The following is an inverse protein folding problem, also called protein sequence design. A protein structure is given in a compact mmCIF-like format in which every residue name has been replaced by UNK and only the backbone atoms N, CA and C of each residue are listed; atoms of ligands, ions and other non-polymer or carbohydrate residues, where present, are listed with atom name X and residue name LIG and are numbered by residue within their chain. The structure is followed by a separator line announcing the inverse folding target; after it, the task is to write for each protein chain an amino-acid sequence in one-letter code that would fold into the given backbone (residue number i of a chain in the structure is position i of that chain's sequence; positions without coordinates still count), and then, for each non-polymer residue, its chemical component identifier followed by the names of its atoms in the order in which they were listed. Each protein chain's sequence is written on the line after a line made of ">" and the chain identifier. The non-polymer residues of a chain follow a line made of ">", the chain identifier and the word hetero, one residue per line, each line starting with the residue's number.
data_IF_118275689100
#
_entry.id   IF_118275689100
#
_cell.length_a   1.000
_cell.length_b   1.000
_cell.length_c   1.000
_cell.angle_alpha   90.00
_cell.angle_beta   90.00
_cell.angle_gamma   90.00
#
_symmetry.space_group_name_H-M   'P 1'
#
loop_
_entity.id
_entity.type
_entity.pdbx_description
1 polymer ?
#
# COMPACT_ATOMS: atom_id res chain seq x y z
N UNK A 1 -15.99 -7.95 4.01
CA UNK A 1 -15.79 -8.03 5.36
C UNK A 1 -16.17 -7.48 6.52
N UNK A 2 -16.38 -8.40 7.80
CA UNK A 2 -17.09 -7.77 8.84
C UNK A 2 -16.91 -6.29 8.79
N UNK A 3 -18.26 -6.07 9.72
CA UNK A 3 -18.41 -4.27 9.95
C UNK A 3 -17.57 -4.32 10.73
N UNK A 4 -16.94 -4.57 12.00
CA UNK A 4 -16.44 -4.26 12.94
C UNK A 4 -14.76 -3.87 12.27
N UNK A 5 -14.16 -4.96 11.58
CA UNK A 5 -13.11 -4.71 10.41
C UNK A 5 -13.07 -3.86 9.94
N UNK A 6 -13.91 -3.46 9.36
CA UNK A 6 -14.04 -2.30 8.37
C UNK A 6 -13.92 -0.78 8.85
N UNK A 7 -14.17 -0.64 10.54
CA UNK A 7 -13.98 0.42 11.16
C UNK A 7 -12.71 0.63 11.24
N UNK A 8 -12.14 -0.83 12.10
CA UNK A 8 -10.95 -0.59 12.56
C UNK A 8 -10.02 -0.31 11.63
N UNK A 9 -10.45 -0.75 9.68
CA UNK A 9 -9.00 -0.49 9.02
C UNK A 9 -9.67 0.97 8.64
N UNK A 10 -10.86 1.92 8.72
CA UNK A 10 -10.60 3.23 8.48
C UNK A 10 -10.13 3.95 9.33
N UNK A 11 -9.84 3.33 10.58
CA UNK A 11 -8.90 4.18 11.72
C UNK A 11 -7.66 4.11 11.26
N UNK A 12 -6.89 2.53 10.49
CA UNK A 12 -5.55 2.67 10.12
C UNK A 12 -5.35 3.17 9.01
N UNK A 13 -6.44 3.49 8.00
CA UNK A 13 -6.02 4.31 6.74
C UNK A 13 -6.21 5.75 7.27
N UNK A 14 -6.48 6.05 8.00
CA UNK A 14 -6.60 7.37 8.26
C UNK A 14 -5.32 8.15 9.16
N UNK A 15 -4.50 7.18 10.00
CA UNK A 15 -3.68 7.52 10.80
C UNK A 15 -3.92 7.87 12.20
N UNK A 16 -4.91 7.45 12.50
CA UNK A 16 -5.91 7.69 13.88
C UNK A 16 -5.66 6.63 14.46
N UNK A 17 -5.29 6.62 15.78
CA UNK A 17 -4.79 5.54 16.87
C UNK A 17 -6.08 4.96 17.30
N UNK A 18 -5.39 3.42 17.31
CA UNK A 18 -6.71 2.16 17.47
C UNK A 18 -5.77 1.35 18.48
N UNK A 19 -6.36 0.79 19.32
CA UNK A 19 -6.42 -0.20 19.92
C UNK A 19 -6.06 -1.62 19.69
N UNK A 20 -5.01 -2.00 19.51
CA UNK A 20 -4.57 -3.64 18.67
C UNK A 20 -4.45 -4.61 19.83
N UNK A 21 -5.12 -5.30 19.54
CA UNK A 21 -5.22 -6.68 20.50
C UNK A 21 -3.61 -7.73 19.88
N UNK A 22 -2.75 -7.88 20.86
CA UNK A 22 -1.64 -8.64 20.54
C UNK A 22 -1.81 -9.79 20.92
N UNK A 23 -1.46 -10.68 20.39
CA UNK A 23 -1.25 -12.26 21.13
C UNK A 23 -0.45 -12.53 21.65
N UNK A 24 -0.69 -12.78 23.27
CA UNK A 24 0.36 -13.05 24.33
C UNK A 24 1.01 -12.24 24.72
N UNK A 25 0.46 -10.63 24.74
CA UNK A 25 0.87 -9.68 25.36
C UNK A 25 -0.43 -8.81 25.83
N UNK A 26 0.27 -7.73 26.21
CA UNK A 26 -0.92 -6.47 26.73
C UNK A 26 -1.08 -6.06 25.79
N UNK A 27 -2.81 -5.14 25.50
CA UNK A 27 -2.91 -4.37 24.00
C UNK A 27 -1.86 -3.35 24.00
N UNK A 28 -1.83 -3.09 22.51
CA UNK A 28 -0.61 -2.10 22.09
C UNK A 28 -1.57 -1.00 21.41
N UNK A 29 -1.06 0.39 21.47
CA UNK A 29 -1.69 1.70 20.91
C UNK A 29 -0.94 1.65 19.22
N UNK A 30 -1.46 1.35 18.46
CA UNK A 30 -1.14 1.61 16.89
C UNK A 30 -1.06 2.93 16.82
N UNK A 31 -0.35 4.09 16.67
CA UNK A 31 0.10 5.31 16.01
C UNK A 31 0.34 5.50 14.73
N UNK A 32 -0.35 6.55 14.21
CA UNK A 32 0.35 7.21 12.89
C UNK A 32 1.00 6.62 11.98
N UNK A 33 0.68 5.74 11.28
CA UNK A 33 1.98 5.50 10.31
C UNK A 33 1.43 4.92 9.27
N UNK A 34 2.55 5.30 8.26
CA UNK A 34 1.90 4.74 6.70
C UNK A 34 1.61 3.67 6.80
N UNK A 35 0.73 3.12 5.96
CA UNK A 35 0.47 1.81 5.43
C UNK A 35 0.58 1.64 3.78
N UNK A 36 1.37 0.40 3.68
CA UNK A 36 1.18 -0.05 1.86
C UNK A 36 0.54 -1.09 1.88
N UNK A 37 -0.31 -1.34 1.47
CA UNK A 37 -1.21 -2.45 0.61
C UNK A 37 -0.61 -3.23 -0.42
N UNK A 38 -0.33 -4.41 -0.38
CA UNK A 38 0.45 -4.92 -2.10
C UNK A 38 -0.78 -6.53 -2.02
N UNK A 39 -1.29 -6.46 -3.00
CA UNK A 39 -2.52 -7.63 -3.56
C UNK A 39 -2.37 -7.78 -4.90
N UNK A 40 -2.61 -9.06 -5.30
CA UNK A 40 -2.72 -9.54 -6.53
C UNK A 40 -4.41 -9.52 -6.75
N UNK A 41 -4.96 -9.61 -5.95
CA UNK A 41 -6.47 -9.61 -6.10
C UNK A 41 -7.53 -8.42 -5.68
N UNK A 42 -8.34 -7.85 -6.71
CA UNK A 42 -9.22 -6.91 -6.22
C UNK A 42 -9.55 -7.04 -5.22
N UNK A 43 -9.66 -5.75 -3.95
CA UNK A 43 -9.91 -5.58 -2.44
C UNK A 43 -10.98 -5.11 -2.98
N UNK A 44 -12.38 -5.32 -2.00
CA UNK A 44 -13.69 -4.28 -2.12
C UNK A 44 -13.50 -2.89 -1.48
N UNK A 45 -12.51 -2.93 -0.78
CA UNK A 45 -11.70 -1.54 -0.38
C UNK A 45 -11.42 -0.84 -1.29
N UNK A 46 -11.21 -1.48 -2.22
CA UNK A 46 -10.75 -0.43 -3.52
C UNK A 46 -11.57 0.07 -4.39
N UNK A 47 -13.28 -0.44 -3.93
CA UNK A 47 -14.57 -0.05 -4.84
C UNK A 47 -15.12 1.47 -3.43
N UNK A 48 -15.03 0.84 -2.63
CA UNK A 48 -15.84 1.67 -1.25
C UNK A 48 -15.36 3.14 -1.52
N UNK A 49 -16.55 4.25 -1.48
CA UNK A 49 -16.88 5.60 -1.24
C UNK A 49 -15.97 6.03 -0.32
N UNK A 50 -15.79 4.88 1.12
CA UNK A 50 -15.39 5.71 2.09
C UNK A 50 -13.90 5.61 2.17
N UNK A 51 -13.43 4.35 1.68
CA UNK A 51 -11.52 4.60 1.44
C UNK A 51 -11.35 4.93 -0.17
N UNK A 52 -11.88 5.09 -1.13
CA UNK A 52 -10.86 5.22 -2.49
C UNK A 52 -11.46 6.50 -2.47
N UNK A 53 -9.70 6.98 -3.00
CA UNK A 53 -9.71 8.63 -3.01
C UNK A 53 -10.14 9.46 -2.02
N UNK A 54 -9.84 8.88 -0.71
CA UNK A 54 -10.13 9.71 0.74
C UNK A 54 -8.77 9.41 1.41
N UNK A 55 -9.00 7.62 1.55
CA UNK A 55 -7.99 7.43 3.08
C UNK A 55 -7.16 6.45 2.21
N UNK A 56 -7.16 5.93 1.02
CA UNK A 56 -6.16 4.96 -0.21
C UNK A 56 -6.49 5.79 -1.79
N UNK A 57 -4.89 5.52 -1.74
CA UNK A 57 -4.08 5.68 -3.26
C UNK A 57 -3.75 4.58 -3.78
N UNK A 58 -4.51 4.16 -5.21
CA UNK A 58 -4.30 3.15 -5.72
C UNK A 58 -3.68 2.73 -6.66
N UNK A 59 -2.48 1.83 -6.86
CA UNK A 59 -1.85 1.93 -8.28
C UNK A 59 -1.93 0.65 -8.92
N UNK A 60 -2.41 0.66 -10.19
CA UNK A 60 -2.53 -0.54 -11.03
C UNK A 60 -1.00 -1.32 -11.07
N UNK A 61 -0.61 -1.80 -11.23
CA UNK A 61 1.06 -2.39 -11.10
C UNK A 61 0.52 -3.64 -12.45
N UNK A 62 1.13 -3.20 -14.01
CA UNK A 62 0.78 -4.29 -15.02
C UNK A 62 2.25 -4.77 -14.84
N UNK A 63 2.06 -6.13 -15.52
CA UNK A 63 3.61 -6.60 -15.96
C UNK A 63 4.19 -6.12 -17.40
N UNK A 64 5.56 -5.48 -17.12
CA UNK A 64 6.57 -4.94 -17.86
C UNK A 64 6.89 -5.61 -18.66
N UNK A 65 6.35 -5.58 -20.11
CA UNK A 65 6.87 -6.80 -21.53
C UNK A 65 8.47 -6.41 -21.49
N UNK A 66 8.77 -5.68 -21.51
CA UNK A 66 10.18 -5.53 -21.90
C UNK A 66 10.98 -6.12 -20.94
N UNK A 67 10.98 -6.37 -19.10
CA UNK A 67 11.24 -7.45 -18.58
C UNK A 67 11.13 -9.12 -18.55
N UNK A 68 10.29 -9.24 -19.23
CA UNK A 68 9.23 -10.63 -19.59
C UNK A 68 10.02 -11.98 -19.26
N UNK A 69 11.18 -11.86 -20.27
CA UNK A 69 12.84 -12.35 -20.09
C UNK A 69 13.59 -12.40 -19.06
N UNK A 70 13.40 -11.53 -18.43
CA UNK A 70 14.63 -11.61 -17.64
C UNK A 70 14.60 -12.08 -16.35
N UNK A 71 15.35 -12.78 -15.77
CA UNK A 71 15.45 -14.02 -14.34
C UNK A 71 15.78 -12.74 -13.29
N UNK A 72 16.57 -11.44 -13.73
CA UNK A 72 17.54 -10.75 -12.89
C UNK A 72 16.89 -9.86 -12.15
N UNK A 73 17.17 -9.31 -11.34
CA UNK A 73 16.87 -8.47 -9.96
C UNK A 73 17.02 -7.25 -11.02
N UNK A 74 16.08 -6.03 -10.70
CA UNK A 74 16.75 -4.54 -11.12
C UNK A 74 17.62 -4.15 -10.46
N UNK A 75 19.04 -4.20 -10.82
CA UNK A 75 19.86 -3.43 -10.32
C UNK A 75 19.53 -2.06 -9.29
N UNK A 76 19.83 -2.02 -8.10
CA UNK A 76 18.97 -0.54 -7.73
C UNK A 76 19.42 0.88 -7.99
N UNK A 77 20.63 0.61 -8.79
CA UNK A 77 21.03 2.03 -8.93
C UNK A 77 20.26 2.73 -10.62
N UNK A 78 19.73 1.44 -11.04
CA UNK A 78 19.32 1.58 -12.67
C UNK A 78 17.64 2.25 -11.88
N UNK A 79 17.70 2.54 -10.85
CA UNK A 79 16.41 3.52 -10.60
C UNK A 79 16.17 4.69 -10.90
N UNK A 80 18.01 5.70 -10.64
CA UNK A 80 18.41 6.98 -11.45
C UNK A 80 18.46 6.94 -13.19
N UNK A 81 18.57 5.70 -13.77
CA UNK A 81 18.39 5.76 -15.37
C UNK A 81 17.76 6.09 -15.75
N UNK A 82 16.00 5.15 -14.68
CA UNK A 82 14.70 5.15 -15.37
C UNK A 82 13.91 6.41 -14.86
N UNK A 83 14.40 7.03 -13.48
CA UNK A 83 14.14 8.33 -13.70
C UNK A 83 14.26 9.50 -14.71
N UNK A 84 15.72 9.12 -15.17
CA UNK A 84 16.37 9.85 -16.86
C UNK A 84 15.66 9.57 -17.92
N UNK A 85 15.29 8.61 -17.84
CA UNK A 85 14.34 8.17 -18.60
C UNK A 85 13.09 8.28 -19.40
N UNK A 86 12.55 8.49 -17.92
CA UNK A 86 10.75 8.63 -18.32
C UNK A 86 10.65 10.43 -17.64
N UNK A 87 11.68 11.41 -17.54
CA UNK A 87 11.61 12.30 -17.29
C UNK A 87 10.92 12.66 -16.36
N UNK A 88 11.29 11.81 -14.51
CA UNK A 88 11.13 12.59 -13.62
C UNK A 88 11.96 13.02 -12.66
N UNK A 89 12.07 14.00 -12.42
CA UNK A 89 12.73 14.91 -11.23
C UNK A 89 12.12 14.19 -9.83
N UNK A 90 13.28 14.20 -9.06
CA UNK A 90 13.13 14.19 -7.76
C UNK A 90 13.08 15.98 -7.00
N UNK A 91 12.48 16.25 -7.00
CA UNK A 91 12.15 17.59 -6.33
C UNK A 91 12.67 17.65 -4.33
#
# INVERSE_FOLDING_TARGET
>A
MEDSAKDDFKKLCEGKALNVRIKHCADGIYYRTPVLLLSNNHLDICTDPTFRDVRIKIFHWRKCELLKDSNKQPYPMAIFDLYSHYNVSLQ
#
